data_IF_301873492548
#
_entry.id   IF_301873492548
#
_cell.length_a   1.000
_cell.length_b   1.000
_cell.length_c   1.000
_cell.angle_alpha   90.00
_cell.angle_beta   90.00
_cell.angle_gamma   90.00
#
_symmetry.space_group_name_H-M   'P 1'
#
loop_
_entity.id
_entity.type
_entity.pdbx_description
1 polymer ?
#
# COMPACT_ATOMS: atom_id res chain seq x y z
N UNK A 1 25.13 6.33 0.20
CA UNK A 1 24.42 5.86 -0.99
C UNK A 1 23.13 5.32 -0.63
N UNK A 2 21.71 6.09 -0.56
CA UNK A 2 20.54 5.25 -1.06
C UNK A 2 20.48 3.92 -1.67
N UNK A 3 20.36 3.20 -0.84
CA UNK A 3 20.54 1.65 -1.88
C UNK A 3 18.78 2.30 -2.83
N UNK A 4 19.19 2.01 -3.96
CA UNK A 4 18.58 2.20 -5.07
C UNK A 4 18.20 0.64 -5.45
N UNK A 5 16.63 0.27 -5.39
CA UNK A 5 16.28 -0.50 -6.07
C UNK A 5 16.56 -1.13 -6.80
N UNK A 6 17.24 -1.77 -7.25
CA UNK A 6 17.79 -2.51 -8.74
C UNK A 6 16.88 -3.08 -9.47
N UNK A 7 16.07 -2.96 -10.36
CA UNK A 7 15.41 -3.47 -11.31
C UNK A 7 15.54 -3.64 -12.61
N UNK A 8 15.15 -4.78 -12.96
CA UNK A 8 14.94 -5.30 -14.29
C UNK A 8 14.35 -4.43 -15.15
N UNK A 9 13.01 -3.75 -15.23
CA UNK A 9 12.13 -2.65 -15.74
C UNK A 9 11.66 -1.74 -14.98
N UNK A 10 10.69 -0.48 -15.69
CA UNK A 10 10.57 0.43 -14.66
C UNK A 10 9.02 0.03 -14.28
N UNK A 11 8.65 -1.32 -14.28
CA UNK A 11 7.05 -1.43 -14.36
C UNK A 11 7.10 -2.16 -13.21
N UNK A 12 6.38 -1.77 -12.34
CA UNK A 12 6.11 -1.70 -10.80
C UNK A 12 4.49 -2.40 -10.51
N UNK A 13 3.60 -3.67 -10.49
CA UNK A 13 2.90 -3.75 -9.92
C UNK A 13 2.46 -3.05 -8.62
N UNK A 14 1.51 -2.33 -8.43
CA UNK A 14 1.15 -1.53 -7.11
C UNK A 14 0.21 -2.25 -5.95
N UNK A 15 0.76 -2.36 -4.85
CA UNK A 15 0.09 -2.77 -3.81
C UNK A 15 -1.64 -3.36 -3.96
N UNK A 16 -1.84 -4.54 -4.36
CA UNK A 16 -3.30 -5.06 -4.02
C UNK A 16 -3.97 -5.38 -5.63
N UNK A 17 -3.22 -5.10 -6.44
CA UNK A 17 -3.37 -5.49 -7.78
C UNK A 17 -3.13 -6.88 -7.98
N UNK A 18 -2.55 -7.37 -8.02
CA UNK A 18 -1.70 -8.53 -8.06
C UNK A 18 -1.78 -9.40 -6.51
N UNK A 19 -2.29 -9.21 -5.59
CA UNK A 19 -2.59 -9.70 -4.58
C UNK A 19 -1.11 -10.33 -3.95
N UNK A 20 -0.99 -11.76 -3.84
CA UNK A 20 0.87 -12.44 -3.07
C UNK A 20 1.44 -12.48 -4.29
N UNK A 21 0.43 -12.62 -5.46
CA UNK A 21 1.26 -13.01 -7.12
C UNK A 21 0.56 -14.37 -7.03
N UNK A 22 0.05 -14.89 -6.51
CA UNK A 22 0.12 -16.66 -6.43
C UNK A 22 -1.36 -16.85 -7.94
N UNK A 23 -2.43 -15.76 -7.55
CA UNK A 23 -3.46 -15.94 -8.65
C UNK A 23 -2.81 -15.34 -10.14
N UNK A 24 -2.19 -14.28 -9.91
CA UNK A 24 -1.66 -13.40 -10.74
C UNK A 24 -0.51 -14.06 -11.57
N UNK A 25 0.06 -15.00 -10.95
CA UNK A 25 0.81 -15.62 -11.74
C UNK A 25 -0.02 -17.23 -12.32
N UNK A 26 -1.19 -17.47 -12.61
CA UNK A 26 -1.85 -18.17 -13.27
C UNK A 26 -2.34 -17.47 -14.97
N UNK A 27 -2.22 -16.32 -14.97
CA UNK A 27 -2.51 -15.47 -15.61
C UNK A 27 -1.74 -15.15 -16.50
N UNK A 28 -0.71 -14.67 -15.92
CA UNK A 28 0.24 -13.84 -16.53
C UNK A 28 1.89 -14.58 -16.00
N UNK A 29 2.91 -14.90 -16.46
CA UNK A 29 4.31 -14.45 -15.84
C UNK A 29 5.13 -13.23 -15.54
N UNK A 30 4.90 -13.42 -14.11
CA UNK A 30 5.33 -12.15 -13.26
C UNK A 30 6.63 -12.09 -13.69
N UNK A 31 7.88 -12.96 -13.90
CA UNK A 31 9.04 -12.38 -14.69
C UNK A 31 9.08 -10.72 -15.36
N UNK A 32 8.50 -10.18 -16.15
CA UNK A 32 7.91 -9.16 -16.88
C UNK A 32 7.38 -8.06 -16.04
N UNK A 33 7.76 -8.28 -14.81
CA UNK A 33 7.71 -7.07 -13.97
C UNK A 33 9.37 -6.57 -13.20
N UNK A 34 9.44 -5.42 -13.45
CA UNK A 34 10.65 -5.06 -12.28
C UNK A 34 10.68 -5.45 -10.88
N UNK A 35 9.67 -5.11 -10.37
CA UNK A 35 8.78 -5.67 -9.05
C UNK A 35 7.33 -5.55 -8.86
N UNK A 36 7.05 -6.87 -7.73
CA UNK A 36 5.67 -7.19 -7.18
C UNK A 36 5.74 -6.57 -5.96
N UNK A 37 4.66 -5.18 -5.91
CA UNK A 37 4.49 -4.37 -4.44
C UNK A 37 3.28 -6.00 -3.77
N UNK A 38 3.61 -5.77 -2.83
CA UNK A 38 2.51 -7.20 -2.11
C UNK A 38 1.13 -6.83 -1.45
N UNK A 39 -0.25 -7.56 -1.37
CA UNK A 39 -1.28 -7.03 -0.56
C UNK A 39 -0.82 -6.59 0.44
N UNK A 40 -1.20 -5.28 1.07
CA UNK A 40 -0.72 -4.67 1.98
C UNK A 40 -1.41 -5.57 3.33
N UNK A 41 -0.35 -6.20 4.09
CA UNK A 41 -0.80 -6.70 5.45
C UNK A 41 -0.48 -6.39 6.88
N UNK A 42 -1.39 -6.60 7.48
CA UNK A 42 -1.51 -6.46 8.99
C UNK A 42 -1.65 -7.40 9.58
N UNK A 43 -0.96 -7.08 11.16
CA UNK A 43 -0.50 -8.04 12.18
C UNK A 43 -1.72 -9.61 12.02
N UNK A 44 -2.78 -9.65 12.04
CA UNK A 44 -3.67 -10.48 12.50
C UNK A 44 -4.62 -9.91 10.80
N UNK A 45 -4.68 -11.50 9.92
CA UNK A 45 -5.75 -11.91 8.77
C UNK A 45 -6.99 -10.83 9.05
N UNK A 46 -7.23 -10.67 7.58
CA UNK A 46 -8.91 -9.49 7.32
C UNK A 46 -9.34 -10.11 6.48
N UNK A 47 -10.71 -10.17 6.86
CA UNK A 47 -11.80 -10.80 5.70
C UNK A 47 -12.13 -9.21 4.88
N UNK A 48 -11.97 -8.22 4.87
CA UNK A 48 -12.09 -6.46 4.63
C UNK A 48 -13.64 -6.98 4.79
N UNK A 49 -14.51 -5.69 3.59
CA UNK A 49 -15.56 -5.25 3.80
C UNK A 49 -16.70 -6.16 3.11
N UNK A 50 -18.05 -5.68 3.80
CA UNK A 50 -18.90 -6.22 2.78
C UNK A 50 -18.82 -5.88 1.37
N UNK A 51 -19.41 -7.14 0.31
CA UNK A 51 -19.88 -7.08 -1.11
C UNK A 51 -21.14 -6.40 -0.87
N UNK A 52 -21.11 -5.69 -2.17
CA UNK A 52 -20.11 -5.11 -3.11
C UNK A 52 -19.24 -4.60 -2.90
N UNK A 53 -17.80 -4.85 -3.29
CA UNK A 53 -16.22 -4.24 -2.61
C UNK A 53 -15.71 -3.32 -4.03
N UNK A 54 -16.33 -3.49 -5.41
CA UNK A 54 -15.47 -2.32 -6.34
C UNK A 54 -16.72 -2.53 -7.22
N UNK A 55 -16.74 -1.41 -7.92
CA UNK A 55 -17.63 -0.89 -9.02
C UNK A 55 -16.88 -0.39 -9.79
N UNK A 56 -16.94 -0.36 -11.39
CA UNK A 56 -16.22 0.60 -12.21
C UNK A 56 -16.79 1.62 -12.37
N UNK A 57 -16.10 2.84 -12.87
CA UNK A 57 -16.63 4.09 -13.13
C UNK A 57 -16.17 5.08 -14.49
N UNK A 58 -16.72 5.95 -15.17
CA UNK A 58 -16.26 5.99 -16.68
C UNK A 58 -15.20 6.27 -17.34
N UNK A 59 -14.13 6.40 -15.95
CA UNK A 59 -12.80 6.44 -16.31
C UNK A 59 -12.02 5.86 -14.94
N UNK A 60 -12.20 4.80 -14.57
CA UNK A 60 -11.37 3.98 -13.46
C UNK A 60 -12.52 3.21 -12.80
N UNK A 61 -11.60 2.78 -11.49
CA UNK A 61 -12.24 1.87 -10.97
C UNK A 61 -12.59 2.59 -9.58
N UNK A 62 -13.62 1.85 -8.59
CA UNK A 62 -13.66 2.70 -7.45
C UNK A 62 -13.50 1.33 -6.32
N UNK A 63 -12.48 1.13 -5.35
CA UNK A 63 -12.87 -0.17 -4.26
C UNK A 63 -12.66 0.10 -2.80
N UNK A 64 -13.23 -0.63 -2.46
CA UNK A 64 -13.43 -0.94 -0.46
C UNK A 64 -13.68 -2.03 -0.48
N UNK A 65 -12.48 -2.54 -0.69
CA UNK A 65 -11.52 -3.69 0.09
C UNK A 65 -11.58 -4.32 1.69
N UNK A 66 -11.23 -3.36 2.09
CA UNK A 66 -11.48 -3.01 3.58
C UNK A 66 -9.85 -4.03 4.02
N UNK A 67 -8.52 -3.61 3.25
CA UNK A 67 -7.25 -3.84 3.95
C UNK A 67 -7.87 -5.89 4.03
N UNK A 68 -8.34 -6.35 3.14
CA UNK A 68 -8.45 -8.27 3.02
C UNK A 68 -7.04 -8.84 2.91
N UNK A 69 -6.53 -9.46 3.95
CA UNK A 69 -5.35 -9.55 4.09
C UNK A 69 -5.17 -11.20 4.43
N UNK A 70 -4.11 -11.89 3.82
CA UNK A 70 -3.95 -13.24 5.32
C UNK A 70 -3.06 -13.39 6.55
N UNK A 71 -3.09 -11.99 6.65
CA UNK A 71 -2.02 -11.39 8.33
C UNK A 71 -0.57 -11.70 8.00
N UNK A 72 0.46 -11.20 8.72
CA UNK A 72 1.57 -11.36 8.47
C UNK A 72 2.23 -12.64 8.40
N UNK A 73 1.83 -13.66 9.48
CA UNK A 73 2.26 -14.92 9.85
C UNK A 73 2.29 -15.74 8.33
N UNK A 74 1.28 -15.86 7.41
CA UNK A 74 1.15 -16.50 6.34
C UNK A 74 1.28 -15.90 5.60
N UNK A 75 1.53 -14.54 5.25
CA UNK A 75 2.21 -13.46 4.21
C UNK A 75 3.71 -13.98 4.43
N UNK A 76 4.43 -14.31 5.30
CA UNK A 76 5.94 -14.56 5.38
C UNK A 76 6.23 -15.95 5.53
N UNK A 77 5.38 -16.50 5.58
CA UNK A 77 5.73 -18.60 6.42
C UNK A 77 5.02 -19.33 4.80
N UNK A 78 4.15 -18.25 3.61
CA UNK A 78 3.68 -19.27 2.96
C UNK A 78 3.86 -18.56 1.59
N UNK A 79 3.42 -17.15 1.69
CA UNK A 79 3.23 -16.02 0.13
C UNK A 79 4.83 -15.91 -0.37
N UNK A 80 5.42 -15.22 0.99
CA UNK A 80 6.83 -15.05 0.20
C UNK A 80 7.79 -16.05 -0.22
N UNK A 81 7.41 -17.00 0.33
CA UNK A 81 8.72 -18.49 -0.16
C UNK A 81 7.98 -19.20 -1.13
N UNK A 82 7.07 -18.95 -1.18
CA UNK A 82 5.92 -19.79 -2.57
C UNK A 82 6.55 -18.30 -4.22
N UNK A 83 6.30 -17.24 -3.87
CA UNK A 83 7.09 -16.40 -4.78
C UNK A 83 8.66 -16.95 -5.04
N UNK A 84 9.43 -16.60 -3.86
CA UNK A 84 10.71 -16.94 -3.98
C UNK A 84 11.35 -18.42 -4.81
N UNK A 85 10.35 -19.24 -4.35
CA UNK A 85 10.55 -20.48 -5.37
C UNK A 85 10.19 -20.71 -6.70
N UNK A 86 9.09 -19.97 -7.03
CA UNK A 86 8.34 -20.03 -8.61
C UNK A 86 8.95 -18.57 -9.25
N UNK A 87 9.68 -17.42 -9.02
CA UNK A 87 10.16 -16.47 -9.33
C UNK A 87 11.16 -15.89 -8.40
N UNK A 88 12.44 -16.65 -8.38
CA UNK A 88 13.73 -16.50 -7.93
C UNK A 88 14.45 -15.23 -8.12
N UNK A 89 13.72 -14.42 -9.29
CA UNK A 89 14.73 -13.27 -9.58
C UNK A 89 13.64 -11.66 -9.47
N UNK A 90 12.66 -11.74 -9.27
CA UNK A 90 11.55 -11.46 -9.13
C UNK A 90 11.94 -9.95 -7.61
N UNK A 91 12.20 -9.19 -7.80
CA UNK A 91 12.31 -8.30 -6.52
C UNK A 91 10.61 -8.11 -5.57
N UNK A 92 10.54 -8.21 -4.45
CA UNK A 92 9.40 -8.72 -3.76
C UNK A 92 9.75 -7.19 -2.64
N UNK A 93 8.77 -6.38 -3.02
CA UNK A 93 8.03 -5.20 -1.95
C UNK A 93 6.96 -5.93 -0.75
N UNK A 94 7.55 -5.76 0.51
CA UNK A 94 6.31 -6.25 1.34
C UNK A 94 5.44 -4.72 1.47
N UNK A 95 4.10 -5.23 1.48
CA UNK A 95 3.18 -3.63 1.87
C UNK A 95 2.88 -4.00 3.18
N UNK A 96 2.87 -3.12 4.37
CA UNK A 96 2.73 -3.07 5.53
C UNK A 96 1.47 -2.16 5.59
N UNK A 97 0.42 -2.53 6.47
CA UNK A 97 -0.38 -1.89 7.14
C UNK A 97 -0.53 -1.90 8.59
N UNK A 98 -1.20 -1.11 9.32
CA UNK A 98 -1.50 -1.58 10.75
C UNK A 98 -2.77 -0.31 11.30
N UNK A 99 -3.14 -0.28 12.49
CA UNK A 99 -4.08 0.04 13.09
C UNK A 99 -3.18 0.91 14.19
N UNK A 100 -2.33 1.07 14.92
CA UNK A 100 -1.63 1.44 15.72
C UNK A 100 -0.11 1.73 15.08
N UNK A 101 0.46 2.89 16.18
CA UNK A 101 2.49 2.50 16.05
C UNK A 101 3.23 1.10 16.13
N UNK A 102 2.42 0.75 17.12
CA UNK A 102 3.32 -1.14 17.92
C UNK A 102 2.53 -1.85 16.23
N UNK A 103 1.69 -1.99 15.88
CA UNK A 103 1.13 -2.68 14.64
C UNK A 103 2.21 -2.86 13.34
N UNK A 104 2.32 -1.19 13.00
CA UNK A 104 2.90 -1.24 11.85
C UNK A 104 4.94 -1.53 12.52
N UNK A 105 4.96 -1.48 13.64
CA UNK A 105 6.79 -1.76 13.90
C UNK A 105 6.65 -3.15 14.04
N UNK A 106 5.76 -3.86 14.29
CA UNK A 106 5.61 -5.14 14.51
C UNK A 106 5.84 -6.06 13.15
N UNK A 107 4.62 -5.17 12.17
CA UNK A 107 4.26 -5.88 10.80
C UNK A 107 5.67 -5.89 10.14
N UNK A 108 6.49 -4.83 10.24
CA UNK A 108 7.64 -4.09 9.79
C UNK A 108 9.13 -5.21 9.62
N UNK A 109 9.02 -5.43 11.18
CA UNK A 109 9.70 -6.28 11.79
C UNK A 109 9.99 -7.44 11.18
N UNK A 110 8.56 -8.16 11.22
CA UNK A 110 8.58 -9.72 10.41
C UNK A 110 8.75 -9.63 9.24
N UNK A 111 8.45 -8.52 8.81
CA UNK A 111 9.13 -8.75 7.17
C UNK A 111 10.55 -8.42 6.75
N UNK A 112 11.26 -7.88 7.55
CA UNK A 112 12.55 -6.97 8.05
C UNK A 112 13.63 -8.49 7.77
N UNK A 113 13.03 -9.46 8.71
CA UNK A 113 13.50 -10.23 8.96
C UNK A 113 12.86 -11.72 7.75
N UNK A 114 12.30 -11.45 6.88
CA UNK A 114 11.94 -12.49 6.15
C UNK A 114 12.97 -12.11 4.79
N UNK A 115 13.09 -13.49 4.48
CA UNK A 115 14.11 -13.81 3.56
C UNK A 115 13.71 -13.99 1.76
N UNK A 116 14.22 -12.71 1.33
CA UNK A 116 14.06 -12.12 -0.23
C UNK A 116 12.63 -10.95 0.06
N UNK A 117 12.53 -9.92 0.49
CA UNK A 117 11.59 -8.54 0.80
C UNK A 117 13.18 -7.89 0.40
N UNK A 118 13.00 -6.96 -0.19
CA UNK A 118 13.68 -6.15 -0.77
C UNK A 118 13.86 -4.61 -0.56
N UNK A 119 12.83 -4.51 -0.10
CA UNK A 119 11.97 -3.03 0.15
C UNK A 119 11.07 -3.56 1.06
N UNK A 120 10.58 -2.31 2.00
CA UNK A 120 9.16 -2.20 2.40
C UNK A 120 8.03 -1.09 2.47
N UNK A 121 7.04 -1.23 1.31
CA UNK A 121 6.50 -0.10 0.97
C UNK A 121 5.30 -0.04 2.38
N UNK A 122 5.20 1.23 3.11
CA UNK A 122 4.31 1.40 4.18
C UNK A 122 3.38 2.54 3.76
N UNK A 123 2.34 1.34 3.88
CA UNK A 123 0.74 2.12 3.73
C UNK A 123 0.16 2.59 4.75
N UNK A 124 -0.12 4.01 4.80
CA UNK A 124 -0.51 4.92 6.10
C UNK A 124 -1.54 5.22 5.62
N UNK A 125 -2.37 5.22 4.57
CA UNK A 125 -3.37 5.69 4.28
C UNK A 125 -4.83 5.24 5.07
N UNK A 126 -4.97 4.12 5.99
CA UNK A 126 -5.57 3.59 6.70
C UNK A 126 -6.27 4.39 7.60
N UNK A 127 -7.82 4.72 7.26
CA UNK A 127 -8.25 5.75 8.44
C UNK A 127 -8.11 5.07 9.85
N UNK A 128 -7.86 5.40 10.65
CA UNK A 128 -7.62 4.89 11.98
C UNK A 128 -8.88 6.12 12.65
N UNK A 129 -10.34 5.46 13.10
CA UNK A 129 -11.48 6.07 13.39
C UNK A 129 -11.51 6.12 14.69
N UNK A 130 -10.87 4.93 15.54
CA UNK A 130 -11.44 4.83 16.39
C UNK A 130 -10.13 4.82 18.14
N UNK A 131 -9.19 5.59 17.72
CA UNK A 131 -8.65 5.69 19.21
C UNK A 131 -7.83 7.27 18.93
N UNK A 132 -8.80 8.47 18.94
CA UNK A 132 -8.06 9.74 19.18
C UNK A 132 -7.68 10.38 18.09
N UNK A 133 -8.35 10.15 17.05
CA UNK A 133 -8.87 11.19 15.28
C UNK A 133 -7.26 11.49 14.85
N UNK A 134 -6.78 10.87 15.12
CA UNK A 134 -5.36 11.15 14.03
C UNK A 134 -5.12 10.16 12.75
N UNK A 135 -5.79 10.66 11.76
CA UNK A 135 -4.99 9.34 10.84
C UNK A 135 -3.30 9.78 10.82
N UNK A 136 -2.86 7.88 10.97
CA UNK A 136 -0.89 8.43 10.51
C UNK A 136 -0.63 8.97 9.37
N UNK A 137 -1.62 8.74 8.28
CA UNK A 137 -1.21 9.46 6.66
C UNK A 137 -1.81 10.61 6.53
N UNK A 138 -2.57 11.16 7.68
CA UNK A 138 -2.77 13.14 7.11
C UNK A 138 -2.09 14.11 7.99
N UNK A 139 -1.47 13.14 9.56
CA UNK A 139 -0.90 14.62 10.61
C UNK A 139 1.21 14.36 10.21
N UNK A 140 1.57 15.52 9.69
CA UNK A 140 2.72 15.29 9.40
C UNK A 140 3.50 15.08 10.37
N UNK A 141 3.62 15.63 11.61
CA UNK A 141 4.45 14.76 13.11
C UNK A 141 4.09 13.38 13.49
N UNK A 142 2.53 12.70 13.60
CA UNK A 142 2.45 11.33 13.60
C UNK A 142 2.82 10.75 12.47
N UNK A 143 3.07 11.00 10.85
CA UNK A 143 3.74 10.37 9.95
C UNK A 143 5.10 9.98 10.02
N UNK A 144 5.56 11.14 10.87
CA UNK A 144 7.48 11.73 11.21
C UNK A 144 7.75 10.59 12.01
N UNK A 145 6.81 10.59 12.87
CA UNK A 145 7.06 9.94 14.32
C UNK A 145 6.75 8.41 13.87
N UNK A 146 6.14 8.05 13.12
CA UNK A 146 6.01 6.31 12.92
C UNK A 146 7.13 5.90 12.28
N UNK A 147 7.40 6.53 10.59
CA UNK A 147 8.10 6.65 10.21
C UNK A 147 9.84 6.27 10.92
N UNK A 148 10.16 7.00 11.20
CA UNK A 148 10.89 7.09 12.18
C UNK A 148 11.13 5.60 13.25
N UNK A 149 10.34 5.12 13.95
CA UNK A 149 9.80 3.99 14.54
C UNK A 149 10.19 2.68 13.50
N UNK A 150 9.43 2.80 12.46
CA UNK A 150 9.69 1.61 11.34
C UNK A 150 10.92 1.40 10.81
N UNK A 151 11.73 2.55 10.53
CA UNK A 151 12.81 3.05 9.89
C UNK A 151 13.79 1.82 10.97
N UNK A 152 13.80 2.14 12.37
CA UNK A 152 14.64 1.35 13.10
C UNK A 152 13.73 0.01 12.70
N UNK A 153 12.58 -0.33 12.83
CA UNK A 153 12.70 -1.87 12.44
C UNK A 153 12.32 -2.95 11.80
N UNK A 154 13.41 -2.02 10.36
CA UNK A 154 13.44 -2.49 9.09
C UNK A 154 14.86 -3.25 9.24
N UNK A 155 15.41 -3.28 10.30
CA UNK A 155 17.11 -3.36 10.22
C UNK A 155 17.92 -3.63 8.27
N UNK A 156 17.73 -2.17 8.38
CA UNK A 156 18.44 -1.35 6.83
C UNK A 156 17.49 -1.97 5.82
N UNK A 157 16.57 -2.74 5.76
CA UNK A 157 15.65 -2.98 4.34
C UNK A 157 14.90 -1.45 4.11
N UNK A 158 15.30 -1.00 2.99
CA UNK A 158 14.41 0.06 2.52
C UNK A 158 13.00 0.64 3.08
N UNK A 159 12.53 1.52 3.23
CA UNK A 159 10.82 2.07 4.10
C UNK A 159 10.58 3.08 2.39
N UNK A 160 9.43 2.83 1.84
CA UNK A 160 9.09 3.76 1.06
C UNK A 160 7.79 3.98 1.54
N UNK A 161 7.68 5.82 1.55
CA UNK A 161 6.22 5.23 2.59
C UNK A 161 4.82 5.96 1.19
N UNK A 162 4.18 5.01 1.23
CA UNK A 162 2.89 5.13 0.08
C UNK A 162 1.65 6.00 0.55
N UNK A 163 1.56 7.44 0.02
CA UNK A 163 1.23 9.01 0.81
C UNK A 163 -0.49 8.74 0.02
N UNK A 164 -1.26 9.03 1.02
CA UNK A 164 -2.68 9.46 0.56
C UNK A 164 -2.87 10.64 -0.16
N UNK A 165 -3.61 10.65 -1.29
CA UNK A 165 -3.86 12.02 -2.01
C UNK A 165 -5.10 12.65 -1.22
N UNK A 166 -5.87 12.46 -0.14
CA UNK A 166 -6.84 13.11 0.24
C UNK A 166 -6.43 13.92 1.04
N UNK A 167 -5.28 14.63 0.98
CA UNK A 167 -5.48 16.59 1.94
C UNK A 167 -5.47 17.31 1.28
N UNK A 168 -5.41 18.22 1.71
CA UNK A 168 -5.37 19.74 1.11
C UNK A 168 -3.81 20.07 0.27
N UNK A 169 -2.50 19.63 1.19
CA UNK A 169 -1.05 19.89 0.52
C UNK A 169 -0.75 18.55 1.21
N UNK A 170 0.07 17.99 0.22
CA UNK A 170 0.42 16.54 0.45
C UNK A 170 2.31 16.60 1.12
N UNK A 171 2.72 18.05 0.52
CA UNK A 171 4.00 18.32 0.69
C UNK A 171 4.75 18.15 2.37
N UNK A 172 3.83 19.15 3.19
CA UNK A 172 4.38 18.19 4.79
C UNK A 172 4.23 17.19 4.55
N UNK A 173 3.59 15.98 4.29
CA UNK A 173 3.37 14.59 4.31
C UNK A 173 5.10 14.12 3.85
N UNK A 174 5.29 14.77 2.47
CA UNK A 174 6.12 14.07 2.03
C UNK A 174 7.46 14.23 2.68
N UNK A 175 7.52 15.55 3.10
CA UNK A 175 9.25 16.27 4.06
C UNK A 175 8.97 15.41 5.30
N UNK A 176 7.36 14.86 6.15
CA UNK A 176 7.39 14.30 7.22
C UNK A 176 8.05 12.90 7.15
N UNK A 177 7.90 12.49 5.96
CA UNK A 177 8.70 11.03 5.30
C UNK A 177 10.11 11.16 5.38
N UNK A 178 10.47 11.74 4.66
CA UNK A 178 11.55 12.32 4.46
C UNK A 178 12.61 12.47 5.74
N UNK A 179 11.91 13.33 6.76
CA UNK A 179 12.42 13.35 8.23
C UNK A 179 12.54 12.25 9.01
N UNK A 180 11.36 11.25 8.62
CA UNK A 180 11.62 10.16 9.13
C UNK A 180 12.61 9.43 8.72
N UNK A 181 13.27 9.26 7.81
CA UNK A 181 14.25 8.65 7.42
C UNK A 181 13.50 7.49 5.95
N UNK A 182 12.43 8.15 5.38
CA UNK A 182 12.14 6.96 4.16
C UNK A 182 12.97 6.73 3.23
N UNK A 183 13.31 6.05 2.69
CA UNK A 183 14.28 5.98 1.41
C UNK A 183 13.63 6.55 0.21
N UNK A 184 12.38 6.58 -0.04
CA UNK A 184 11.66 7.25 -0.70
C UNK A 184 9.98 6.96 -0.56
N UNK A 185 9.38 7.70 -1.74
CA UNK A 185 7.53 7.91 -1.88
C UNK A 185 7.38 6.46 -2.70
N UNK A 186 6.16 6.37 -2.48
CA UNK A 186 5.20 6.16 -3.23
C UNK A 186 3.91 6.87 -3.36
N UNK A 187 3.85 7.34 -4.95
CA UNK A 187 2.95 8.47 -5.19
C UNK A 187 1.60 8.10 -6.14
N UNK A 188 0.49 8.43 -6.00
CA UNK A 188 -0.22 7.99 -5.17
C UNK A 188 -1.02 7.10 -4.26
N UNK A 189 -1.63 7.22 -3.43
CA UNK A 189 -2.79 5.73 -3.26
C UNK A 189 -4.37 6.47 -3.82
N UNK A 190 -5.46 5.91 -3.64
CA UNK A 190 -6.53 6.08 -4.36
C UNK A 190 -7.00 7.77 -3.79
N UNK A 191 -7.88 8.07 -4.60
CA UNK A 191 -9.22 9.53 -4.10
C UNK A 191 -10.36 8.65 -3.51
N UNK A 192 -10.53 9.16 -2.24
CA UNK A 192 -12.08 8.85 -1.97
C UNK A 192 -12.67 9.79 -3.15
N UNK A 193 -14.08 8.67 -3.10
CA UNK A 193 -15.25 9.01 -4.01
C UNK A 193 -16.43 7.90 -3.59
N UNK A 194 -17.46 8.23 -4.90
CA UNK A 194 -19.02 7.62 -4.73
C UNK A 194 -19.22 7.59 -5.62
N UNK A 195 -19.51 6.02 -5.99
CA UNK A 195 -20.96 5.87 -7.14
C UNK A 195 -21.98 5.69 -6.83
N UNK A 196 -23.06 5.94 -7.43
CA UNK A 196 -24.35 5.94 -7.11
C UNK A 196 -25.09 4.80 -8.41
N UNK A 197 -25.81 4.07 -8.18
CA UNK A 197 -26.55 2.86 -8.78
C UNK A 197 -27.58 3.88 -9.45
N UNK A 198 -28.06 4.40 -10.83
CA UNK A 198 -29.48 5.31 -10.52
C UNK A 198 -30.30 4.53 -10.29
N UNK A 199 -30.32 3.22 -11.03
CA UNK A 199 -31.67 1.93 -11.01
C UNK A 199 -32.62 1.91 -9.38
N UNK A 200 -31.33 1.55 -8.70
CA UNK A 200 -31.80 1.37 -7.53
C UNK A 200 -31.75 2.49 -6.26
N UNK A 201 -31.16 3.84 -6.72
CA UNK A 201 -30.16 4.94 -5.89
C UNK A 201 -30.61 4.57 -4.74
N UNK A 202 -28.96 3.72 -4.52
CA UNK A 202 -28.15 3.25 -3.59
C UNK A 202 -27.08 3.78 -4.27
N UNK A 203 -25.71 3.56 -2.99
CA UNK A 203 -24.81 3.72 -3.01
C UNK A 203 -24.07 2.31 -4.19
N UNK A 204 -23.46 2.17 -4.83
CA UNK A 204 -22.77 1.09 -5.93
C UNK A 204 -21.93 -0.05 -4.79
N UNK A 205 -21.36 0.51 -3.78
CA UNK A 205 -20.16 0.09 -2.84
C UNK A 205 -21.06 -0.26 -1.86
N UNK A 206 -20.64 -1.07 -0.98
CA UNK A 206 -21.07 -1.87 0.23
C UNK A 206 -21.09 -0.81 1.56
N UNK A 207 -19.66 -0.50 1.27
CA UNK A 207 -19.11 0.57 2.12
C UNK A 207 -19.01 2.32 2.19
N UNK A 208 -20.16 2.45 1.09
CA UNK A 208 -21.00 3.87 0.24
C UNK A 208 -20.04 4.47 0.10
N UNK A 209 -18.92 4.87 0.17
CA UNK A 209 -17.11 5.44 -0.47
C UNK A 209 -16.37 4.17 -0.93
N UNK A 210 -15.28 4.46 -1.83
CA UNK A 210 -14.26 3.83 -2.27
C UNK A 210 -13.04 4.02 -2.56
N UNK A 211 -11.83 4.10 -2.78
CA UNK A 211 -11.08 4.78 -3.25
C UNK A 211 -10.79 4.69 -4.78
N UNK A 212 -10.92 5.66 -5.91
CA UNK A 212 -10.77 5.76 -6.78
C UNK A 212 -9.47 5.56 -7.36
N UNK A 213 -9.14 4.77 -8.69
CA UNK A 213 -8.34 4.57 -9.35
C UNK A 213 -8.27 4.80 -10.75
N UNK A 214 -7.63 4.94 -11.62
CA UNK A 214 -7.33 4.55 -13.09
C UNK A 214 -7.32 5.88 -13.35
N UNK A 215 -7.34 6.24 -15.20
CA UNK A 215 -7.50 7.61 -15.73
C UNK A 215 -7.72 8.85 -14.94
N UNK A 216 -8.78 8.44 -14.62
CA UNK A 216 -9.08 9.86 -13.94
C UNK A 216 -8.37 10.55 -13.07
N UNK A 217 -7.95 9.70 -12.14
CA UNK A 217 -6.59 10.45 -11.22
C UNK A 217 -5.35 10.82 -11.92
N UNK A 218 -4.93 10.44 -12.80
CA UNK A 218 -3.58 10.73 -13.75
C UNK A 218 -3.18 12.31 -13.72
N UNK A 219 -4.15 13.54 -14.04
CA UNK A 219 -3.69 14.83 -13.86
C UNK A 219 -3.37 15.09 -12.37
N UNK A 220 -4.17 14.73 -11.14
CA UNK A 220 -3.74 14.70 -9.93
C UNK A 220 -2.79 14.49 -9.42
N UNK A 221 -2.52 12.88 -9.62
CA UNK A 221 -1.41 12.21 -9.41
C UNK A 221 -0.01 13.04 -9.68
N UNK A 222 0.23 13.17 -11.24
CA UNK A 222 1.17 14.25 -11.34
C UNK A 222 1.42 15.61 -10.92
N UNK A 223 0.45 16.37 -10.85
CA UNK A 223 0.59 17.42 -10.17
C UNK A 223 1.02 17.12 -8.58
N UNK A 224 0.37 16.47 -7.81
CA UNK A 224 1.55 15.65 -6.75
C UNK A 224 2.22 15.22 -6.63
N UNK A 225 2.86 14.92 -7.88
CA UNK A 225 4.68 14.21 -7.58
C UNK A 225 5.46 15.45 -8.08
N UNK A 226 4.76 16.01 -9.00
CA UNK A 226 5.17 17.62 -9.23
C UNK A 226 5.79 18.72 -8.32
N UNK A 227 4.89 18.62 -6.98
CA UNK A 227 4.87 19.20 -5.63
C UNK A 227 6.06 19.16 -4.74
N UNK A 228 6.09 17.73 -4.86
CA UNK A 228 7.19 17.05 -3.47
C UNK A 228 8.57 16.92 -4.36
#
# INVERSE_FOLDING_TARGET
>A
QMPILSLFNLIIAASGTCGYGQEAAKKYNLNHLGSLVLKSTTLHPRQGNPRPRVCETSAGWLNANGLQNVGITAATNEKIPWLRKNYPQLPIIASAAGFSEDEYVKVVSEFANTAGVKAIELNVSCPNVKHGGMAMGTDPEVLQRLVKQVVKAALGIPIYVKLTPNVTNIVPLAQAAEQGGANGLTMINTLTGLSIDLKTRRPALANVTGGLSGPAIKPLALRMIHQV
#
